data_IF_428029461463
#
_entry.id   IF_428029461463
#
_cell.length_a   1.000
_cell.length_b   1.000
_cell.length_c   1.000
_cell.angle_alpha   90.00
_cell.angle_beta   90.00
_cell.angle_gamma   90.00
#
_symmetry.space_group_name_H-M   'P 1'
#
loop_
_entity.id
_entity.type
_entity.pdbx_description
1 polymer ?
#
# COMPACT_ATOMS: atom_id res chain seq x y z
N UNK A 1 -9.12 -0.67 -11.02
CA UNK A 1 -8.34 0.73 -11.23
C UNK A 1 -7.33 0.59 -10.30
N UNK A 2 -5.78 0.44 -10.15
CA UNK A 2 -5.06 0.26 -9.56
C UNK A 2 -3.93 1.10 -10.02
N UNK A 3 -3.33 1.76 -8.38
CA UNK A 3 -2.01 2.44 -8.75
C UNK A 3 -0.78 2.28 -7.64
N UNK A 4 0.45 2.05 -7.60
CA UNK A 4 1.37 1.15 -6.86
C UNK A 4 2.25 2.84 -6.71
N UNK A 5 2.67 2.81 -5.84
CA UNK A 5 3.67 3.91 -5.29
C UNK A 5 4.97 3.23 -4.54
N UNK A 6 6.09 3.82 -4.70
CA UNK A 6 7.14 3.76 -4.09
C UNK A 6 7.80 4.63 -3.73
N UNK A 7 9.04 4.83 -3.08
CA UNK A 7 9.91 5.72 -2.84
C UNK A 7 11.12 5.84 -3.20
N UNK A 8 11.33 7.36 -4.25
CA UNK A 8 12.17 7.29 -4.67
C UNK A 8 14.03 7.71 -3.75
N UNK A 9 14.49 6.50 -4.29
CA UNK A 9 15.94 5.98 -3.70
C UNK A 9 15.70 6.37 -2.32
N UNK A 10 16.47 7.29 -1.52
CA UNK A 10 16.39 7.48 -0.08
C UNK A 10 15.27 8.87 0.30
N UNK A 11 14.83 9.78 -0.80
CA UNK A 11 13.85 10.44 -0.45
C UNK A 11 12.50 9.79 -0.01
N UNK A 12 12.26 10.66 0.40
CA UNK A 12 10.36 10.45 1.09
C UNK A 12 9.24 10.81 0.05
N UNK A 13 9.26 11.29 -1.14
CA UNK A 13 8.97 11.62 -2.24
C UNK A 13 8.11 10.06 -2.96
N UNK A 14 6.62 9.92 -2.86
CA UNK A 14 6.38 8.99 -3.49
C UNK A 14 6.32 8.59 -4.91
N UNK A 15 6.62 8.23 -6.12
CA UNK A 15 6.58 7.97 -7.77
C UNK A 15 5.33 6.45 -7.60
N UNK A 16 4.94 7.29 -8.99
CA UNK A 16 4.23 6.18 -9.53
C UNK A 16 5.12 4.73 -9.96
N UNK A 17 4.99 3.89 -9.28
CA UNK A 17 5.89 2.89 -9.55
C UNK A 17 4.97 1.89 -11.16
N UNK A 18 3.96 1.48 -10.91
CA UNK A 18 3.30 0.83 -11.30
C UNK A 18 1.66 1.41 -11.71
N UNK A 19 0.82 1.48 -12.57
CA UNK A 19 -1.08 1.94 -12.67
C UNK A 19 -0.99 0.75 -13.84
N UNK A 20 -3.11 0.30 -13.97
CA UNK A 20 -3.87 -0.41 -14.28
C UNK A 20 -5.21 -0.13 -13.76
N UNK A 21 -5.74 -1.43 -15.10
CA UNK A 21 -6.93 -1.31 -14.64
C UNK A 21 -7.46 -2.21 -13.71
N UNK A 22 -6.50 -3.60 -13.31
CA UNK A 22 -6.54 -4.34 -12.67
C UNK A 22 -7.11 -4.53 -11.05
N UNK A 23 -7.63 -5.44 -10.08
CA UNK A 23 -7.60 -5.50 -8.83
C UNK A 23 -6.29 -5.80 -7.92
N UNK A 24 -7.10 -5.87 -6.38
CA UNK A 24 -6.08 -6.23 -5.46
C UNK A 24 -5.17 -7.26 -5.94
N UNK A 25 -5.32 -8.55 -6.40
CA UNK A 25 -4.63 -9.30 -6.72
C UNK A 25 -3.14 -9.15 -7.57
N UNK A 26 -3.38 -7.89 -8.71
CA UNK A 26 -2.39 -7.62 -9.15
C UNK A 26 -1.75 -7.05 -9.13
N UNK A 27 -2.33 -6.22 -7.85
CA UNK A 27 -1.33 -5.17 -6.93
C UNK A 27 -0.50 -5.70 -6.10
N UNK A 28 -1.03 -7.23 -5.50
CA UNK A 28 -0.21 -7.83 -4.52
C UNK A 28 0.96 -8.81 -5.50
N UNK A 29 0.92 -8.86 -6.73
CA UNK A 29 1.93 -9.31 -7.52
C UNK A 29 2.94 -8.73 -8.09
N UNK A 30 2.52 -7.43 -7.24
CA UNK A 30 3.56 -6.75 -8.22
C UNK A 30 4.69 -5.58 -6.97
N UNK A 31 4.66 -6.33 -6.06
CA UNK A 31 5.43 -6.17 -4.80
C UNK A 31 6.39 -6.89 -4.55
N UNK A 32 7.53 -5.25 -4.23
CA UNK A 32 9.18 -6.32 -4.21
C UNK A 32 9.19 -6.33 -3.03
N UNK A 33 10.14 -7.31 -2.39
CA UNK A 33 10.66 -7.51 -0.87
C UNK A 33 11.50 -6.89 -0.30
N UNK A 34 12.13 -5.66 -0.93
CA UNK A 34 13.58 -4.94 -1.20
C UNK A 34 13.09 -3.80 -0.81
N UNK A 35 11.91 -3.35 -1.11
CA UNK A 35 11.20 -1.89 -1.12
C UNK A 35 9.97 -1.66 -0.02
N UNK A 36 9.82 -0.36 0.40
CA UNK A 36 8.39 -0.08 0.89
C UNK A 36 7.38 0.37 -0.53
N UNK A 37 6.20 -0.18 -0.55
CA UNK A 37 5.39 0.26 -1.47
C UNK A 37 3.90 0.36 -1.07
N UNK A 38 2.76 1.23 -2.07
CA UNK A 38 1.80 1.98 -1.48
C UNK A 38 0.71 1.22 -2.80
N UNK A 39 0.21 0.37 -2.30
CA UNK A 39 -1.02 -0.12 -3.37
C UNK A 39 -2.24 0.51 -3.27
N UNK A 40 -2.96 1.42 -4.37
CA UNK A 40 -4.27 1.92 -4.12
C UNK A 40 -5.07 1.06 -5.77
N UNK A 41 -6.37 0.35 -4.64
CA UNK A 41 -6.73 -0.22 -5.73
C UNK A 41 -8.67 0.69 -5.49
N UNK A 42 -9.22 0.32 -6.29
CA UNK A 42 -10.62 0.85 -6.30
C UNK A 42 -11.18 -0.43 -6.12
N UNK A 43 -12.15 -0.65 -5.60
CA UNK A 43 -12.95 -1.95 -5.27
C UNK A 43 -14.27 -1.24 -6.08
N UNK A 44 -14.88 -2.35 -6.79
CA UNK A 44 -15.87 -1.85 -7.59
C UNK A 44 -16.83 -2.90 -6.99
N UNK A 45 -18.01 -2.33 -5.80
CA UNK A 45 -18.94 -3.13 -5.46
C UNK A 45 -19.80 -2.32 -6.12
N UNK A 46 -21.21 -3.54 -6.94
CA UNK A 46 -22.06 -3.55 -7.32
C UNK A 46 -22.87 -3.04 -6.87
N UNK A 47 -23.24 -2.67 -5.15
CA UNK A 47 -24.35 -2.02 -4.27
C UNK A 47 -23.83 -0.71 -4.20
N UNK A 48 -22.56 -0.39 -4.08
CA UNK A 48 -22.34 0.96 -3.20
C UNK A 48 -22.03 2.10 -5.07
N UNK A 49 -23.12 3.22 -4.04
CA UNK A 49 -23.17 5.08 -4.73
C UNK A 49 -21.62 5.42 -4.61
N UNK A 50 -20.76 4.77 -4.27
CA UNK A 50 -19.52 5.59 -4.28
C UNK A 50 -18.28 4.41 -4.30
N UNK A 51 -17.48 4.48 -5.25
CA UNK A 51 -16.57 4.17 -5.51
C UNK A 51 -15.30 3.59 -3.81
N UNK A 52 -15.38 2.65 -3.67
CA UNK A 52 -14.49 2.44 -2.22
C UNK A 52 -13.15 1.78 -2.88
N UNK A 53 -12.11 2.77 -2.06
CA UNK A 53 -10.73 2.57 -2.31
C UNK A 53 -10.03 1.95 -1.41
N UNK A 54 -9.03 1.19 -1.52
CA UNK A 54 -8.21 0.41 -0.44
C UNK A 54 -6.85 0.76 -0.70
N UNK A 55 -6.03 0.92 0.43
CA UNK A 55 -4.45 0.97 0.81
C UNK A 55 -4.06 0.02 1.41
N UNK A 56 -3.15 -0.50 0.90
CA UNK A 56 -2.14 -1.35 0.73
C UNK A 56 -0.77 -1.08 1.23
N UNK A 57 -0.65 -1.19 2.65
CA UNK A 57 0.78 -0.33 3.14
C UNK A 57 1.68 -1.44 3.15
N UNK A 58 2.52 -1.69 2.14
CA UNK A 58 3.70 -3.13 1.68
C UNK A 58 5.17 -2.41 2.31
N UNK A 59 5.66 -3.35 2.96
CA UNK A 59 6.96 -3.00 3.43
C UNK A 59 7.38 -3.93 3.34
N UNK A 60 8.27 -4.40 2.49
CA UNK A 60 8.97 -5.24 2.14
C UNK A 60 10.20 -5.98 3.31
N UNK A 61 10.54 -7.28 3.22
CA UNK A 61 11.44 -7.68 4.61
C UNK A 61 12.40 -7.38 4.41
N UNK A 62 13.09 -7.25 3.30
CA UNK A 62 14.84 -6.89 3.13
C UNK A 62 14.69 -5.64 3.47
N UNK A 63 14.13 -4.62 3.63
CA UNK A 63 13.63 -3.43 3.93
C UNK A 63 14.50 -3.04 5.35
N UNK A 64 15.65 -2.18 5.27
CA UNK A 64 16.27 -2.09 6.80
C UNK A 64 14.99 -1.03 7.65
N UNK A 65 15.69 -1.86 8.81
CA UNK A 65 14.02 -1.32 10.22
C UNK A 65 14.11 0.06 10.26
N UNK A 66 15.30 0.81 10.27
CA UNK A 66 15.59 2.17 10.39
C UNK A 66 14.38 3.07 9.76
N UNK A 67 14.47 2.59 8.24
CA UNK A 67 13.31 2.90 7.14
C UNK A 67 12.01 2.36 7.44
N UNK A 68 11.98 1.23 7.94
CA UNK A 68 10.55 0.75 8.17
C UNK A 68 9.80 1.38 9.31
N UNK A 69 10.70 1.43 10.48
CA UNK A 69 10.36 2.61 11.79
C UNK A 69 10.13 3.95 10.96
N UNK A 70 10.87 4.46 10.45
CA UNK A 70 10.74 5.74 9.43
C UNK A 70 9.56 5.92 8.84
N UNK A 71 8.96 5.10 8.04
CA UNK A 71 7.53 4.91 7.22
C UNK A 71 6.37 4.59 7.90
N UNK A 72 6.34 3.90 9.07
CA UNK A 72 5.26 3.97 10.07
C UNK A 72 4.37 4.87 9.99
N UNK A 73 5.19 6.57 10.26
CA UNK A 73 4.21 7.26 10.65
C UNK A 73 3.44 7.84 9.37
N UNK A 74 4.44 7.40 8.16
CA UNK A 74 3.71 8.44 6.87
C UNK A 74 2.17 7.69 6.65
N UNK A 75 2.01 6.26 6.95
CA UNK A 75 0.98 5.18 7.06
C UNK A 75 -0.24 5.77 7.22
N UNK A 76 -0.25 6.43 8.07
CA UNK A 76 -1.34 7.47 9.00
C UNK A 76 -1.51 8.77 8.07
N UNK A 77 -0.88 9.32 7.96
CA UNK A 77 -1.24 10.51 7.04
C UNK A 77 -1.67 9.90 5.56
N UNK A 78 -1.16 9.09 4.91
CA UNK A 78 -1.41 8.81 3.54
C UNK A 78 -2.95 8.11 3.49
N UNK A 79 -3.38 7.29 4.93
CA UNK A 79 -4.60 6.97 5.16
C UNK A 79 -5.54 8.33 5.20
N UNK A 80 -5.24 9.39 5.81
CA UNK A 80 -5.88 10.23 6.20
C UNK A 80 -6.03 11.23 4.78
N UNK A 81 -5.08 10.96 3.90
CA UNK A 81 -5.43 11.77 2.51
C UNK A 81 -5.90 11.58 1.72
N UNK A 82 -5.71 10.00 1.83
CA UNK A 82 -7.24 9.43 0.94
C UNK A 82 -8.34 9.31 1.33
N UNK A 83 -8.65 9.66 2.68
CA UNK A 83 -9.96 8.90 3.07
C UNK A 83 -10.55 8.44 3.56
N UNK A 84 -9.56 7.08 3.33
CA UNK A 84 -9.37 5.56 3.12
C UNK A 84 -8.80 4.99 4.20
N UNK A 85 -9.34 3.40 4.92
CA UNK A 85 -9.00 2.70 5.55
C UNK A 85 -8.05 2.21 5.47
N UNK A 86 -6.61 2.37 6.03
CA UNK A 86 -5.12 1.91 5.72
C UNK A 86 -5.42 0.59 6.19
N UNK A 87 -4.99 -0.78 5.27
CA UNK A 87 -5.05 -2.16 5.93
C UNK A 87 -3.23 -2.45 5.87
N UNK A 88 -2.74 -2.34 6.91
CA UNK A 88 -1.14 -2.61 7.21
C UNK A 88 -0.75 -4.05 6.34
N UNK A 89 -0.55 -4.60 5.57
CA UNK A 89 -0.76 -5.68 5.16
C UNK A 89 0.92 -6.32 5.51
N UNK A 90 2.32 -7.23 6.92
CA UNK A 90 2.90 -7.48 6.45
C UNK A 90 3.26 -8.89 6.34
N UNK A 91 3.80 -9.17 5.47
CA UNK A 91 3.98 -10.81 5.19
C UNK A 91 4.27 -11.52 6.31
N UNK A 92 4.86 -11.06 7.63
CA UNK A 92 4.67 -12.31 8.50
C UNK A 92 3.44 -12.10 9.97
N UNK A 93 2.31 -11.48 9.87
CA UNK A 93 1.32 -11.64 10.98
C UNK A 93 0.41 -12.29 10.87
N UNK A 94 0.86 -13.63 11.74
CA UNK A 94 0.10 -14.74 12.26
C UNK A 94 -1.53 -13.88 12.70
N UNK A 95 -2.15 -15.07 12.10
CA UNK A 95 -3.51 -14.88 11.73
C UNK A 95 -4.54 -14.69 13.01
N UNK A 96 -3.84 -14.20 14.02
CA UNK A 96 -4.93 -14.22 15.35
C UNK A 96 -5.14 -12.59 15.84
N UNK A 97 -5.00 -11.92 15.12
CA UNK A 97 -5.24 -10.44 15.23
C UNK A 97 -6.36 -9.96 14.44
N UNK A 98 -7.10 -10.42 14.58
CA UNK A 98 -8.51 -9.44 14.12
C UNK A 98 -9.51 -8.74 15.16
#
# INVERSE_FOLDING_TARGET
>A
MRALYTYEGDSNDLTLAASGEGGLQEVSATFDSSCIMYGFCSLKEPTATLPRYVLINWVGEDVPDARKCACASHVATIAEFFQVSATKVTPHLPAHVR
#
